data_IF_784514814844
#
_entry.id   IF_784514814844
#
_cell.length_a   1.000
_cell.length_b   1.000
_cell.length_c   1.000
_cell.angle_alpha   90.00
_cell.angle_beta   90.00
_cell.angle_gamma   90.00
#
_symmetry.space_group_name_H-M   'P 1'
#
loop_
_entity.id
_entity.type
_entity.pdbx_description
1 polymer ?
#
# COMPACT_ATOMS: atom_id res chain seq x y z
N UNK A 1 -37.09 39.60 -2.30
CA UNK A 1 -35.82 40.01 -2.57
C UNK A 1 -35.37 39.51 -4.24
N UNK A 2 -34.51 40.63 -4.92
CA UNK A 2 -33.86 40.00 -5.65
C UNK A 2 -32.24 39.96 -5.32
N UNK A 3 -31.74 38.36 -6.03
CA UNK A 3 -29.99 38.37 -6.29
C UNK A 3 -29.10 39.72 -6.61
N UNK A 4 -28.34 39.82 -5.61
CA UNK A 4 -27.60 41.42 -5.38
C UNK A 4 -26.02 40.67 -6.48
N UNK A 5 -26.61 40.36 -7.65
CA UNK A 5 -24.74 40.08 -8.73
C UNK A 5 -24.03 40.98 -8.39
N UNK A 6 -24.13 42.40 -7.89
CA UNK A 6 -22.94 43.45 -7.73
C UNK A 6 -22.75 43.20 -6.66
N UNK A 7 -23.19 42.97 -5.31
CA UNK A 7 -22.76 42.19 -4.38
C UNK A 7 -21.93 41.12 -4.09
N UNK A 8 -22.20 40.16 -4.63
CA UNK A 8 -21.90 38.80 -4.54
C UNK A 8 -20.45 38.81 -5.68
N UNK A 9 -20.06 39.53 -6.98
CA UNK A 9 -19.03 39.26 -7.51
C UNK A 9 -18.30 40.41 -6.71
N UNK A 10 -18.93 41.27 -6.02
CA UNK A 10 -17.61 42.13 -5.27
C UNK A 10 -16.92 41.25 -3.85
N UNK A 11 -17.35 40.52 -3.44
CA UNK A 11 -16.81 39.18 -2.91
C UNK A 11 -15.92 38.28 -3.30
N UNK A 12 -15.67 38.31 -4.83
CA UNK A 12 -14.75 37.37 -5.46
C UNK A 12 -13.25 38.18 -5.79
N UNK A 13 -13.15 39.71 -5.53
CA UNK A 13 -11.95 40.46 -4.92
C UNK A 13 -11.94 40.38 -3.21
N UNK A 14 -12.56 40.17 -2.66
CA UNK A 14 -12.02 40.46 -1.38
C UNK A 14 -11.41 39.95 -0.47
N UNK A 15 -10.45 40.32 0.47
CA UNK A 15 -9.35 39.81 0.39
C UNK A 15 -9.68 38.89 1.75
N UNK A 16 -10.98 38.86 2.77
CA UNK A 16 -11.14 38.33 3.74
C UNK A 16 -11.61 36.66 2.88
N UNK A 17 -11.88 36.96 2.36
CA UNK A 17 -12.18 35.60 1.47
C UNK A 17 -10.84 34.96 1.20
N UNK A 18 -9.65 35.43 0.39
CA UNK A 18 -8.47 35.01 -0.33
C UNK A 18 -7.82 34.44 1.18
N UNK A 19 -7.65 35.07 2.19
CA UNK A 19 -7.18 34.94 3.45
C UNK A 19 -7.50 33.79 3.94
N UNK A 20 -8.97 33.27 4.26
CA UNK A 20 -9.85 32.27 4.34
C UNK A 20 -9.60 31.17 3.41
N UNK A 21 -9.42 31.20 2.18
CA UNK A 21 -9.16 30.14 0.88
C UNK A 21 -7.92 29.77 1.08
N UNK A 22 -6.82 30.19 1.59
CA UNK A 22 -5.49 30.06 2.29
C UNK A 22 -5.59 29.39 3.36
N UNK A 23 -6.53 29.75 4.58
CA UNK A 23 -6.79 28.82 5.78
C UNK A 23 -6.91 26.94 5.65
N UNK A 24 -8.41 27.13 4.28
CA UNK A 24 -8.40 25.85 4.18
C UNK A 24 -7.21 25.46 3.62
N UNK A 25 -7.01 25.73 2.32
CA UNK A 25 -5.50 24.87 1.50
C UNK A 25 -4.45 24.50 2.86
N UNK A 26 -4.19 25.46 3.68
CA UNK A 26 -3.20 24.98 4.65
C UNK A 26 -3.43 24.13 5.42
N UNK A 27 -4.76 23.99 5.95
CA UNK A 27 -5.30 23.28 7.01
C UNK A 27 -5.59 22.04 5.97
N UNK A 28 -6.19 21.62 5.07
CA UNK A 28 -6.17 20.94 4.08
C UNK A 28 -5.55 19.70 3.90
N UNK A 29 -4.06 20.37 3.70
CA UNK A 29 -2.77 20.21 3.09
C UNK A 29 -2.27 19.24 4.05
N UNK A 30 -2.07 20.18 5.06
CA UNK A 30 -1.71 19.66 6.67
C UNK A 30 -2.09 18.26 7.08
N UNK A 31 -3.56 18.17 6.80
CA UNK A 31 -4.36 17.23 7.21
C UNK A 31 -3.83 16.08 6.92
N UNK A 32 -4.12 16.29 4.85
CA UNK A 32 -3.56 15.09 4.07
C UNK A 32 -2.56 14.52 4.21
N UNK A 33 -1.40 15.32 4.73
CA UNK A 33 -0.03 15.21 4.60
C UNK A 33 0.44 14.06 5.87
N UNK A 34 -0.23 14.89 7.02
CA UNK A 34 -0.13 13.78 8.53
C UNK A 34 -1.17 12.51 8.24
N UNK A 35 -2.13 12.84 7.52
CA UNK A 35 -3.05 11.40 7.70
C UNK A 35 -2.82 10.48 6.54
N UNK A 36 -1.88 10.82 5.53
CA UNK A 36 -1.00 9.69 5.16
C UNK A 36 -0.26 9.04 5.16
N UNK A 37 0.95 9.93 6.34
CA UNK A 37 1.87 8.93 7.17
C UNK A 37 1.46 8.37 8.42
N UNK A 38 0.31 8.79 8.74
CA UNK A 38 -0.45 7.75 9.90
C UNK A 38 -1.11 6.93 9.70
N UNK A 39 -1.93 7.22 8.63
CA UNK A 39 -2.75 6.21 8.07
C UNK A 39 -2.05 4.89 7.34
N UNK A 40 -0.69 5.04 6.74
CA UNK A 40 0.48 4.27 6.37
C UNK A 40 0.72 3.26 7.41
N UNK A 41 1.15 3.83 8.56
CA UNK A 41 1.88 2.78 9.70
C UNK A 41 0.50 2.58 10.17
N UNK A 42 -0.62 2.92 10.35
CA UNK A 42 -1.64 2.38 10.87
C UNK A 42 -1.85 0.87 10.01
N UNK A 43 -2.17 1.06 8.75
CA UNK A 43 -2.64 0.08 7.42
C UNK A 43 -1.42 -0.92 7.64
N UNK A 44 -0.43 -1.04 8.00
CA UNK A 44 0.66 -1.66 8.25
C UNK A 44 0.76 -2.37 9.64
N UNK A 45 0.28 -1.67 10.43
CA UNK A 45 0.00 -1.91 12.05
C UNK A 45 -0.98 -3.33 12.22
N UNK A 46 -1.96 -2.77 11.48
CA UNK A 46 -3.25 -3.71 10.89
C UNK A 46 -3.34 -4.82 10.59
N UNK A 47 -2.18 -5.16 9.45
CA UNK A 47 -1.73 -5.77 8.87
C UNK A 47 -0.40 -6.83 9.56
N UNK A 48 -0.26 -6.45 10.68
CA UNK A 48 0.67 -7.34 11.21
C UNK A 48 0.01 -8.77 11.88
N UNK A 49 1.15 -9.98 11.34
CA UNK A 49 0.18 -11.19 12.08
C UNK A 49 0.32 -11.05 13.80
N UNK A 50 1.10 -9.95 14.39
CA UNK A 50 0.98 -9.82 16.37
C UNK A 50 -0.13 -9.20 16.47
N UNK A 51 -0.81 -10.00 17.53
CA UNK A 51 -1.91 -9.09 17.99
C UNK A 51 -1.59 -7.80 18.85
N UNK A 52 -0.33 -7.54 18.86
CA UNK A 52 -0.30 -5.87 20.01
C UNK A 52 0.21 -4.65 19.21
N UNK A 53 0.28 -5.43 17.78
CA UNK A 53 0.12 -3.89 17.13
C UNK A 53 -1.18 -3.89 16.28
N UNK A 54 -1.68 -5.10 15.82
CA UNK A 54 -2.90 -5.25 14.98
C UNK A 54 -4.03 -4.96 15.84
N UNK A 55 -4.44 -5.29 16.99
CA UNK A 55 -5.25 -4.75 18.18
C UNK A 55 -5.30 -3.59 18.09
N UNK A 56 -4.81 -2.89 18.33
CA UNK A 56 -4.86 -1.23 18.89
C UNK A 56 -4.77 -0.43 17.23
N UNK A 57 -4.53 -0.51 16.44
CA UNK A 57 -4.68 -0.25 15.02
C UNK A 57 -6.19 -0.25 14.36
N UNK A 58 -6.34 -1.74 14.64
CA UNK A 58 -8.30 -2.45 14.92
C UNK A 58 -8.96 -0.74 15.24
N UNK A 59 -8.92 -1.08 16.67
CA UNK A 59 -9.87 0.05 17.53
C UNK A 59 -9.71 1.53 17.44
N UNK A 60 -8.78 2.10 16.86
CA UNK A 60 -8.33 3.16 16.56
C UNK A 60 -9.18 3.41 15.44
N UNK A 61 -8.99 2.88 14.20
CA UNK A 61 -9.44 2.90 12.73
C UNK A 61 -10.86 2.91 12.95
N UNK A 62 -11.33 1.58 14.30
CA UNK A 62 -12.98 1.47 14.39
C UNK A 62 -13.89 2.82 14.88
N UNK A 63 -12.93 2.96 16.06
CA UNK A 63 -13.55 4.54 16.72
C UNK A 63 -13.55 5.48 15.75
N UNK A 64 -12.01 6.47 15.12
CA UNK A 64 -11.96 7.23 14.21
C UNK A 64 -13.51 7.28 13.09
N UNK A 65 -13.22 6.50 12.58
CA UNK A 65 -14.04 5.91 11.29
C UNK A 65 -15.67 6.26 11.76
N UNK A 66 -16.26 5.66 12.50
CA UNK A 66 -17.53 5.63 12.99
C UNK A 66 -17.95 6.82 14.50
N UNK A 67 -16.91 7.68 14.57
CA UNK A 67 -17.44 8.98 15.17
C UNK A 67 -17.42 9.90 14.11
N UNK A 68 -18.38 10.93 13.83
CA UNK A 68 -18.86 11.82 13.25
C UNK A 68 -17.56 13.71 13.70
N UNK A 69 -17.22 14.25 12.58
CA UNK A 69 -16.04 14.54 12.48
C UNK A 69 -16.36 15.89 13.58
N UNK A 70 -17.71 16.18 13.59
CA UNK A 70 -17.93 17.12 14.03
C UNK A 70 -17.85 16.87 15.66
N UNK A 71 -18.28 16.20 16.33
CA UNK A 71 -18.40 15.44 17.55
C UNK A 71 -16.82 15.50 17.71
N UNK A 72 -16.50 15.08 17.25
CA UNK A 72 -14.36 14.86 17.17
C UNK A 72 -14.32 16.80 17.54
N UNK A 73 -14.27 17.28 17.19
CA UNK A 73 -14.07 18.75 16.40
C UNK A 73 -14.32 19.28 17.48
N UNK A 74 -15.29 19.18 18.62
CA UNK A 74 -15.97 19.98 19.69
C UNK A 74 -15.23 19.68 20.44
N UNK A 75 -14.97 18.16 21.05
CA UNK A 75 -14.49 17.50 21.80
C UNK A 75 -13.06 17.56 21.79
N UNK A 76 -12.17 17.68 21.19
CA UNK A 76 -10.53 18.24 20.59
C UNK A 76 -10.61 19.50 21.48
N UNK A 77 -11.26 20.86 20.90
CA UNK A 77 -11.42 21.99 21.23
C UNK A 77 -11.97 21.99 22.70
N UNK A 78 -12.88 21.33 23.12
CA UNK A 78 -13.17 21.60 24.72
C UNK A 78 -12.11 20.60 25.78
N UNK A 79 -11.18 19.99 24.84
CA UNK A 79 -10.02 18.87 26.20
C UNK A 79 -9.71 19.94 27.12
N UNK A 80 -8.98 20.97 26.56
CA UNK A 80 -8.15 21.59 28.04
C UNK A 80 -8.78 22.05 29.25
N UNK A 81 -10.40 21.60 28.84
CA UNK A 81 -11.25 22.01 30.08
C UNK A 81 -10.59 20.83 31.11
N UNK A 82 -10.60 19.57 30.35
CA UNK A 82 -10.78 18.52 31.32
C UNK A 82 -9.29 18.40 31.87
N UNK A 83 -8.31 18.70 30.48
CA UNK A 83 -6.81 18.67 30.94
C UNK A 83 -6.02 19.82 30.70
N UNK A 84 -6.01 21.09 31.02
CA UNK A 84 -5.13 22.51 31.29
C UNK A 84 -3.76 21.75 30.41
N UNK A 85 -2.84 20.93 30.69
CA UNK A 85 -1.73 20.76 29.83
C UNK A 85 -1.97 20.82 28.33
N UNK A 86 -2.80 20.85 27.84
CA UNK A 86 -3.30 20.69 26.47
C UNK A 86 -3.63 22.28 25.80
N UNK A 87 -3.87 23.12 26.64
CA UNK A 87 -4.21 24.79 26.39
C UNK A 87 -3.40 25.22 25.55
N UNK A 88 -2.03 25.24 25.43
CA UNK A 88 -1.27 26.42 25.28
C UNK A 88 -1.35 26.11 23.67
N UNK A 89 -2.01 24.66 23.12
CA UNK A 89 -1.96 24.17 21.19
C UNK A 89 -3.20 24.55 21.15
N UNK A 90 -4.24 23.68 22.01
CA UNK A 90 -5.73 23.40 21.58
C UNK A 90 -7.06 24.77 21.46
N UNK A 91 -6.34 25.66 22.33
CA UNK A 91 -6.98 27.06 22.86
C UNK A 91 -7.32 27.88 21.40
N UNK A 92 -6.31 27.34 20.30
CA UNK A 92 -5.99 28.03 19.00
C UNK A 92 -6.99 26.86 17.62
N UNK A 93 -8.16 27.20 17.52
CA UNK A 93 -8.84 26.54 16.87
C UNK A 93 -7.83 26.15 15.25
N UNK A 94 -7.07 26.62 14.90
CA UNK A 94 -6.60 25.66 13.92
C UNK A 94 -5.76 24.61 14.39
N UNK A 95 -5.04 24.90 15.33
CA UNK A 95 -4.19 23.24 15.80
C UNK A 95 -5.53 22.22 16.21
N UNK A 96 -6.54 22.48 17.47
CA UNK A 96 -7.28 22.36 17.61
C UNK A 96 -8.47 21.31 16.29
N UNK A 97 -8.36 21.98 15.30
CA UNK A 97 -8.78 21.74 13.82
C UNK A 97 -8.21 20.61 13.51
N UNK A 98 -6.79 21.46 13.27
CA UNK A 98 -5.96 19.92 12.27
C UNK A 98 -5.95 18.61 13.19
N UNK A 99 -5.78 18.77 14.42
CA UNK A 99 -5.66 17.15 15.66
C UNK A 99 -6.73 16.78 15.34
N UNK A 100 -8.05 17.09 15.39
CA UNK A 100 -9.61 16.53 15.28
C UNK A 100 -9.47 15.85 14.08
N UNK A 101 -8.77 16.66 12.39
CA UNK A 101 -8.96 16.13 11.37
C UNK A 101 -8.13 15.26 10.91
N UNK A 102 -6.79 15.19 11.56
CA UNK A 102 -5.87 14.37 11.41
C UNK A 102 -6.19 12.95 11.90
N UNK A 103 -6.67 13.38 13.31
CA UNK A 103 -7.33 11.99 13.88
C UNK A 103 -8.49 10.78 12.99
N UNK A 104 -9.28 11.37 12.76
CA UNK A 104 -10.25 11.21 11.76
C UNK A 104 -9.76 10.70 10.25
N UNK A 105 -9.00 11.21 9.77
CA UNK A 105 -9.02 11.19 8.44
C UNK A 105 -7.65 9.89 8.14
N UNK A 106 -6.69 10.00 9.18
CA UNK A 106 -6.17 8.88 9.27
C UNK A 106 -6.56 7.39 9.26
N UNK A 107 -7.58 7.55 9.95
CA UNK A 107 -8.35 6.50 9.97
C UNK A 107 -9.02 5.76 8.49
N UNK A 108 -9.37 6.80 7.68
CA UNK A 108 -10.04 6.54 6.51
C UNK A 108 -9.16 6.12 5.22
N UNK A 109 -7.61 7.29 5.39
CA UNK A 109 -6.33 6.56 4.52
C UNK A 109 -6.08 5.38 5.03
N UNK A 110 -5.99 5.33 6.17
CA UNK A 110 -5.73 3.86 6.67
C UNK A 110 -6.27 2.56 6.10
N UNK A 111 -7.47 2.77 5.49
CA UNK A 111 -8.07 1.58 4.60
C UNK A 111 -7.32 1.84 3.42
N UNK A 112 -7.57 3.11 2.87
CA UNK A 112 -7.24 3.11 1.50
C UNK A 112 -6.03 2.39 1.41
N UNK A 113 -4.99 2.65 2.52
CA UNK A 113 -3.44 2.13 2.08
C UNK A 113 -3.88 0.37 2.23
N UNK A 114 -4.70 -0.17 3.16
CA UNK A 114 -4.74 -1.63 3.42
C UNK A 114 -5.29 -2.12 1.82
N UNK A 115 -6.20 -1.04 1.61
CA UNK A 115 -7.47 -1.39 0.06
C UNK A 115 -5.64 -1.60 -0.71
N UNK A 116 -5.49 -0.71 -0.79
CA UNK A 116 -3.93 -0.85 -1.97
C UNK A 116 -3.12 -2.22 -1.43
N UNK A 117 -2.61 -2.23 -0.57
CA UNK A 117 -1.75 -3.24 0.11
C UNK A 117 -2.23 -4.68 -0.29
N UNK A 118 -3.77 -5.07 -0.34
CA UNK A 118 -4.28 -5.79 -0.53
C UNK A 118 -4.79 -6.61 -2.19
N UNK A 119 -4.65 -5.53 -2.49
CA UNK A 119 -5.21 -5.49 -4.19
C UNK A 119 -3.85 -6.48 -5.01
N UNK A 120 -2.56 -6.09 -4.46
CA UNK A 120 -1.53 -7.09 -4.91
C UNK A 120 -2.12 -7.83 -5.17
N UNK A 121 -1.39 -9.20 -6.27
CA UNK A 121 -1.73 -10.54 -6.01
C UNK A 121 -0.45 -10.69 -5.32
N UNK A 122 -0.52 -12.28 -4.66
CA UNK A 122 0.31 -12.96 -3.96
C UNK A 122 1.30 -13.56 -5.07
N UNK A 123 1.00 -13.75 -6.07
CA UNK A 123 2.35 -13.86 -7.01
C UNK A 123 3.28 -13.60 -7.11
N UNK A 124 2.78 -11.59 -7.02
CA UNK A 124 4.11 -10.79 -6.96
C UNK A 124 5.23 -10.87 -5.39
N UNK A 125 4.43 -11.33 -4.39
CA UNK A 125 5.41 -11.61 -3.17
C UNK A 125 6.21 -13.08 -3.43
N UNK A 126 5.42 -13.75 -4.33
CA UNK A 126 5.94 -15.47 -4.45
C UNK A 126 7.32 -15.52 -5.15
N UNK A 127 7.26 -14.65 -6.76
CA UNK A 127 7.74 -14.49 -7.57
C UNK A 127 9.34 -13.31 -6.84
N UNK A 128 8.99 -12.70 -6.12
CA UNK A 128 10.26 -11.88 -5.03
C UNK A 128 10.74 -12.74 -4.38
N UNK A 129 9.76 -13.21 -3.92
CA UNK A 129 10.60 -14.69 -2.83
C UNK A 129 11.33 -16.03 -3.89
N UNK A 130 11.07 -16.38 -4.89
CA UNK A 130 11.88 -17.26 -6.02
C UNK A 130 12.94 -16.67 -6.39
N UNK A 131 13.22 -15.39 -6.44
CA UNK A 131 14.69 -14.58 -7.02
C UNK A 131 15.20 -14.25 -5.53
N UNK A 132 14.94 -14.89 -4.77
CA UNK A 132 15.71 -14.86 -3.28
C UNK A 132 16.02 -13.64 -2.58
N UNK A 133 14.67 -12.64 -2.69
CA UNK A 133 14.34 -11.36 -1.90
C UNK A 133 13.91 -12.08 -0.99
N UNK A 134 14.35 -11.45 0.49
CA UNK A 134 14.21 -11.15 1.80
C UNK A 134 12.34 -10.70 1.94
N UNK A 135 11.93 -10.96 2.87
CA UNK A 135 10.64 -10.03 3.28
C UNK A 135 10.77 -8.82 3.20
N UNK A 136 11.81 -7.65 3.57
CA UNK A 136 12.10 -6.17 3.95
C UNK A 136 12.21 -5.92 2.09
N UNK A 137 13.09 -6.88 1.23
CA UNK A 137 12.89 -6.63 -0.15
C UNK A 137 11.85 -6.82 -1.16
N UNK A 138 11.07 -7.63 -0.55
CA UNK A 138 10.06 -7.84 -1.23
C UNK A 138 8.53 -6.83 -0.87
N UNK A 139 8.65 -6.50 0.09
CA UNK A 139 7.79 -5.20 0.65
C UNK A 139 8.24 -3.67 -0.39
N UNK A 140 9.74 -3.56 0.11
CA UNK A 140 10.14 -1.98 -0.38
C UNK A 140 10.57 -2.09 -1.75
N UNK A 141 10.44 -3.44 -3.09
CA UNK A 141 10.92 -3.19 -4.02
C UNK A 141 10.33 -3.63 -5.14
N UNK A 142 8.95 -4.53 -4.43
CA UNK A 142 7.44 -5.11 -5.59
C UNK A 142 6.34 -4.48 -4.22
N UNK A 143 6.30 -4.79 -3.36
CA UNK A 143 4.33 -4.78 -2.77
C UNK A 143 4.29 -3.05 -2.57
N UNK A 144 5.37 -2.44 -1.83
CA UNK A 144 5.04 -1.28 -1.31
C UNK A 144 4.68 -0.38 -2.33
N UNK A 145 5.72 0.29 -4.14
CA UNK A 145 5.59 0.51 -4.74
C UNK A 145 4.18 0.78 -5.59
N UNK A 146 3.87 -0.98 -5.99
CA UNK A 146 2.79 -1.37 -6.68
C UNK A 146 1.54 -0.83 -5.75
N UNK A 147 1.20 -1.02 -4.63
CA UNK A 147 -0.02 -0.72 -3.55
C UNK A 147 0.00 0.83 -3.49
N UNK A 148 1.13 1.64 -3.37
CA UNK A 148 0.78 3.24 -3.09
C UNK A 148 0.56 3.74 -4.59
N UNK A 149 0.74 3.08 -5.53
CA UNK A 149 0.03 3.63 -7.10
C UNK A 149 -1.00 3.12 -7.09
N UNK A 150 -1.60 1.92 -6.58
CA UNK A 150 -2.90 1.73 -6.49
C UNK A 150 -4.18 2.79 -5.57
N UNK A 151 -3.29 3.16 -4.24
CA UNK A 151 -3.92 4.20 -3.39
C UNK A 151 -4.17 5.44 -3.75
N UNK A 152 -3.33 5.61 -4.58
CA UNK A 152 -2.96 7.44 -5.19
C UNK A 152 -4.20 7.84 -5.66
N UNK A 153 -5.02 7.30 -6.23
CA UNK A 153 -6.15 7.94 -6.98
C UNK A 153 -7.55 8.27 -5.67
N UNK A 154 -7.37 7.23 -4.64
CA UNK A 154 -8.15 7.25 -3.66
C UNK A 154 -7.57 8.25 -2.82
N UNK A 155 -6.72 8.24 -2.48
CA UNK A 155 -5.90 9.19 -1.42
C UNK A 155 -6.18 10.76 -2.18
N UNK A 156 -6.03 10.95 -3.68
CA UNK A 156 -6.34 12.46 -4.39
C UNK A 156 -7.82 12.51 -4.02
N UNK A 157 -8.40 11.55 -3.87
CA UNK A 157 -10.12 11.95 -3.77
C UNK A 157 -10.12 12.03 -2.29
N UNK A 158 -9.97 11.69 -1.49
CA UNK A 158 -9.61 11.89 -0.09
C UNK A 158 -9.41 13.41 0.26
N UNK A 159 -8.30 13.95 -0.29
CA UNK A 159 -7.92 15.28 -0.28
C UNK A 159 -9.39 16.11 -0.97
N UNK A 160 -10.05 15.90 -1.54
CA UNK A 160 -11.29 16.47 -1.84
C UNK A 160 -12.24 16.31 -1.45
N UNK A 161 -12.19 15.51 -0.39
CA UNK A 161 -13.28 15.47 0.90
C UNK A 161 -12.66 16.21 1.69
N UNK A 162 -11.45 16.07 2.75
CA UNK A 162 -11.12 16.98 3.74
C UNK A 162 -11.40 18.55 3.33
N UNK A 163 -11.02 19.02 2.20
CA UNK A 163 -11.04 20.20 1.53
C UNK A 163 -12.45 20.50 2.02
N UNK A 164 -13.58 20.02 1.78
CA UNK A 164 -15.50 20.05 1.74
C UNK A 164 -15.06 20.12 3.75
N UNK A 165 -14.75 18.83 4.53
CA UNK A 165 -14.57 18.55 5.74
C UNK A 165 -14.53 19.79 6.45
N UNK A 166 -12.87 20.66 5.83
CA UNK A 166 -12.87 21.63 6.57
C UNK A 166 -13.90 22.48 7.28
N UNK A 167 -14.59 22.91 6.28
CA UNK A 167 -15.88 23.70 6.19
C UNK A 167 -16.71 23.31 7.71
N UNK A 168 -16.56 22.17 8.21
CA UNK A 168 -17.00 22.04 10.13
C UNK A 168 -16.28 22.37 11.23
N UNK A 169 -14.90 22.82 10.56
CA UNK A 169 -13.90 23.37 11.85
C UNK A 169 -14.40 25.30 12.30
N UNK A 170 -15.14 25.79 11.36
CA UNK A 170 -15.84 26.84 11.79
C UNK A 170 -16.81 26.42 12.98
N UNK A 171 -17.33 25.58 13.62
CA UNK A 171 -17.92 25.32 14.17
C UNK A 171 -16.73 25.59 15.75
N UNK A 172 -15.98 25.71 15.37
CA UNK A 172 -15.21 25.73 16.49
C UNK A 172 -14.24 27.45 16.27
N UNK A 173 -15.03 28.30 15.48
CA UNK A 173 -14.39 29.62 15.41
C UNK A 173 -13.07 29.93 14.63
N UNK A 174 -12.94 28.39 13.96
CA UNK A 174 -11.90 28.82 12.84
C UNK A 174 -11.89 29.78 11.96
N UNK A 175 -12.28 30.82 11.50
CA UNK A 175 -11.52 31.76 10.62
C UNK A 175 -11.77 30.99 8.98
N UNK A 176 -12.13 29.90 8.32
CA UNK A 176 -12.40 29.62 7.09
C UNK A 176 -13.50 30.20 6.21
N UNK A 177 -13.38 30.06 5.26
CA UNK A 177 -14.78 30.47 4.12
C UNK A 177 -16.13 30.83 4.59
N UNK A 178 -16.57 29.50 4.86
CA UNK A 178 -17.95 29.30 5.58
C UNK A 178 -18.03 30.56 6.90
N UNK A 179 -17.21 30.21 7.51
CA UNK A 179 -17.14 31.24 8.83
C UNK A 179 -17.21 32.55 8.27
N UNK A 180 -16.08 32.77 7.34
CA UNK A 180 -16.12 34.68 6.51
C UNK A 180 -17.70 35.01 6.05
N UNK A 181 -18.06 34.03 5.44
CA UNK A 181 -19.43 33.63 4.98
C UNK A 181 -21.02 34.17 6.05
N UNK A 182 -20.56 33.51 6.92
CA UNK A 182 -21.30 33.51 8.41
C UNK A 182 -21.38 34.75 8.69
N UNK A 183 -20.35 35.44 9.02
CA UNK A 183 -19.85 36.76 9.72
C UNK A 183 -20.99 37.50 8.63
N UNK A 184 -20.31 38.30 7.81
CA UNK A 184 -21.14 39.03 6.36
C UNK A 184 -22.94 38.45 6.21
N UNK A 185 -23.09 37.61 6.13
CA UNK A 185 -24.69 37.50 5.68
C UNK A 185 -25.48 37.72 7.44
N UNK A 186 -24.67 37.77 8.46
CA UNK A 186 -25.51 38.02 9.59
C UNK A 186 -25.16 39.00 9.92
N UNK A 187 -24.29 40.24 9.26
CA UNK A 187 -24.47 41.46 9.51
C UNK A 187 -25.20 42.46 8.35
N UNK A 188 -25.65 41.58 6.85
CA UNK A 188 -26.38 42.59 6.08
C UNK A 188 -27.42 41.77 5.45
N UNK A 189 -27.62 40.68 6.15
CA UNK A 189 -28.79 39.36 5.87
C UNK A 189 -28.40 39.12 4.19
N UNK A 190 -27.26 39.25 3.54
CA UNK A 190 -27.41 38.54 2.35
C UNK A 190 -27.15 36.86 2.25
N UNK A 191 -27.83 36.72 2.69
CA UNK A 191 -27.40 34.83 2.45
C UNK A 191 -26.95 33.83 1.44
N UNK A 192 -27.65 34.41 0.41
CA UNK A 192 -28.09 33.42 -1.10
C UNK A 192 -26.74 33.93 -1.68
N UNK A 193 -26.62 35.83 -2.06
CA UNK A 193 -24.98 35.99 -2.45
C UNK A 193 -24.08 35.58 -1.92
N UNK A 194 -24.00 35.82 -0.58
CA UNK A 194 -22.62 35.22 0.34
C UNK A 194 -22.35 33.59 0.27
N UNK A 195 -23.45 33.11 0.46
CA UNK A 195 -23.38 31.47 0.09
C UNK A 195 -23.02 30.99 -1.17
N UNK A 196 -23.60 31.85 -2.49
CA UNK A 196 -22.97 31.77 -4.04
C UNK A 196 -21.67 31.89 -3.93
N UNK A 197 -20.62 32.95 -3.09
CA UNK A 197 -19.41 33.16 -2.83
C UNK A 197 -18.71 32.00 -2.28
N UNK A 198 -19.38 31.35 -1.35
CA UNK A 198 -18.92 30.71 0.10
C UNK A 198 -18.48 29.47 -1.70
N UNK A 199 -19.55 29.16 -1.72
CA UNK A 199 -19.99 28.05 -2.84
C UNK A 199 -18.55 28.15 -4.01
N UNK A 200 -18.42 29.11 -4.46
CA UNK A 200 -17.15 29.53 -5.98
C UNK A 200 -15.86 29.31 -5.32
N UNK A 201 -15.38 29.52 -4.26
CA UNK A 201 -14.42 29.85 -3.39
C UNK A 201 -14.12 27.93 -3.00
N UNK A 202 -14.70 27.28 -3.08
CA UNK A 202 -14.80 26.07 -2.42
C UNK A 202 -14.62 25.14 -3.46
N UNK A 203 -15.70 25.82 -4.73
CA UNK A 203 -15.39 24.97 -6.20
C UNK A 203 -14.00 25.22 -7.05
N UNK A 204 -13.26 26.22 -6.92
CA UNK A 204 -12.37 27.07 -7.06
C UNK A 204 -11.05 25.79 -6.62
N UNK A 205 -11.03 25.87 -5.19
CA UNK A 205 -9.89 24.96 -4.63
C UNK A 205 -9.90 23.51 -5.33
N UNK A 206 -11.54 22.97 -5.10
CA UNK A 206 -11.41 21.61 -5.76
C UNK A 206 -10.72 21.26 -6.76
N UNK A 207 -11.18 22.72 -8.20
CA UNK A 207 -10.64 22.48 -9.39
C UNK A 207 -9.72 22.39 -10.04
N UNK A 208 -8.93 23.51 -9.10
CA UNK A 208 -7.43 23.28 -8.93
C UNK A 208 -6.75 21.62 -8.39
N UNK A 209 -7.16 21.67 -7.19
CA UNK A 209 -5.91 20.64 -6.85
C UNK A 209 -6.62 19.62 -7.41
N UNK A 210 -8.17 19.05 -7.74
CA UNK A 210 -8.36 17.85 -8.48
C UNK A 210 -7.37 17.69 -9.67
N UNK A 211 -7.13 19.08 -10.77
CA UNK A 211 -6.50 19.32 -11.41
C UNK A 211 -4.79 18.63 -11.79
N UNK A 212 -4.47 19.32 -10.67
CA UNK A 212 -3.04 19.26 -10.28
C UNK A 212 -2.68 17.42 -9.97
N UNK A 213 -3.67 17.12 -8.68
CA UNK A 213 -3.51 15.68 -8.08
C UNK A 213 -3.69 14.74 -9.79
N UNK A 214 -4.33 14.96 -10.25
CA UNK A 214 -4.63 14.16 -11.88
C UNK A 214 -3.45 13.58 -12.62
N UNK A 215 -2.68 15.33 -12.83
CA UNK A 215 -1.76 15.27 -13.43
C UNK A 215 -0.31 14.52 -12.77
N UNK A 216 -0.40 14.85 -11.54
CA UNK A 216 0.68 13.81 -10.59
C UNK A 216 0.01 12.58 -10.42
N UNK A 217 -1.24 11.88 -10.85
CA UNK A 217 -1.24 10.63 -10.92
C UNK A 217 -0.95 9.93 -12.25
N UNK A 218 -1.65 10.87 -13.50
CA UNK A 218 -0.61 10.49 -14.96
C UNK A 218 0.85 9.97 -14.70
N UNK A 219 1.58 11.57 -14.17
CA UNK A 219 3.07 11.43 -14.15
C UNK A 219 3.74 10.21 -13.57
N UNK A 220 2.86 9.72 -12.33
CA UNK A 220 3.45 7.74 -11.40
C UNK A 220 3.01 7.00 -12.48
N UNK A 221 1.88 6.67 -13.46
CA UNK A 221 1.67 5.96 -13.68
C UNK A 221 2.44 5.48 -15.25
N UNK A 222 3.73 4.47 -15.09
CA UNK A 222 4.41 4.30 -15.79
C UNK A 222 3.74 3.17 -16.72
N UNK A 223 2.48 2.78 -16.81
CA UNK A 223 2.51 1.90 -17.81
C UNK A 223 1.57 2.63 -18.78
N UNK A 224 1.31 3.94 -18.68
CA UNK A 224 0.65 5.03 -19.62
C UNK A 224 2.44 5.72 -20.06
N UNK A 225 3.47 5.35 -19.82
CA UNK A 225 4.92 5.62 -20.97
C UNK A 225 4.82 4.90 -22.14
N UNK A 226 3.90 5.64 -23.38
CA UNK A 226 4.69 5.52 -24.62
C UNK A 226 5.86 5.69 -24.76
N UNK A 227 6.89 4.60 -24.65
CA UNK A 227 8.03 4.57 -25.21
C UNK A 227 7.73 3.53 -26.11
N UNK A 228 7.59 4.24 -27.40
CA UNK A 228 7.72 3.55 -28.45
C UNK A 228 9.18 3.97 -29.08
N UNK A 229 10.01 3.31 -28.24
CA UNK A 229 11.41 3.18 -29.26
C UNK A 229 11.59 2.16 -30.97
N UNK A 230 11.84 3.28 -31.66
CA UNK A 230 11.76 2.47 -32.80
C UNK A 230 12.87 1.48 -33.24
N UNK A 231 12.31 0.41 -33.18
CA UNK A 231 13.43 -0.83 -33.64
C UNK A 231 14.43 -0.77 -34.77
N UNK A 232 15.64 -0.38 -33.87
CA UNK A 232 16.78 -0.13 -34.90
C UNK A 232 17.72 -1.24 -34.96
N UNK A 233 18.58 -1.02 -36.28
CA UNK A 233 19.11 -2.37 -36.82
C UNK A 233 19.95 -2.90 -36.24
N UNK A 234 20.25 -1.84 -35.26
CA UNK A 234 21.47 -3.01 -34.02
C UNK A 234 20.45 -4.12 -33.72
N UNK A 235 19.19 -3.49 -32.87
CA UNK A 235 18.07 -4.65 -32.07
C UNK A 235 17.38 -5.64 -33.13
N UNK A 236 17.57 -5.50 -34.10
CA UNK A 236 17.12 -6.52 -35.24
C UNK A 236 18.01 -7.28 -35.45
N UNK A 237 19.44 -6.97 -35.86
CA UNK A 237 20.65 -7.73 -35.72
C UNK A 237 20.65 -8.65 -34.55
N UNK A 238 20.21 -8.30 -33.42
CA UNK A 238 20.69 -8.99 -32.19
C UNK A 238 19.68 -10.15 -31.71
N UNK A 239 17.97 -9.16 -32.27
CA UNK A 239 17.24 -10.37 -32.10
C UNK A 239 16.91 -11.55 -33.35
N UNK A 240 17.68 -11.26 -34.63
CA UNK A 240 17.97 -12.49 -35.02
C UNK A 240 19.10 -13.51 -35.55
N UNK A 241 19.94 -12.75 -34.46
CA UNK A 241 21.13 -13.65 -34.71
C UNK A 241 20.97 -14.87 -33.68
N UNK A 242 21.15 -15.89 -34.33
CA UNK A 242 21.45 -17.46 -33.70
C UNK A 242 22.35 -17.22 -32.72
N UNK A 243 21.93 -17.83 -31.38
CA UNK A 243 22.76 -18.14 -30.60
C UNK A 243 23.02 -19.61 -30.69
N UNK A 244 24.68 -20.24 -30.76
CA UNK A 244 24.91 -21.39 -30.57
C UNK A 244 24.39 -22.32 -29.31
N UNK A 245 23.22 -22.67 -29.04
CA UNK A 245 22.80 -23.75 -28.32
C UNK A 245 23.80 -23.97 -27.48
N UNK A 246 24.05 -23.45 -26.10
CA UNK A 246 25.33 -23.67 -25.35
C UNK A 246 24.99 -25.43 -24.53
N UNK A 247 25.69 -26.42 -25.03
CA UNK A 247 25.95 -27.46 -24.35
C UNK A 247 26.60 -27.29 -23.61
N UNK A 248 25.59 -27.27 -22.00
CA UNK A 248 25.72 -27.64 -20.71
C UNK A 248 26.35 -28.48 -20.03
N UNK A 249 27.18 -28.59 -20.09
CA UNK A 249 28.38 -29.75 -19.76
C UNK A 249 27.57 -30.19 -18.27
N UNK A 250 27.44 -31.68 -18.39
CA UNK A 250 26.09 -32.15 -16.95
C UNK A 250 27.88 -32.30 -16.09
N UNK A 251 27.69 -31.46 -15.11
CA UNK A 251 29.12 -32.12 -14.24
C UNK A 251 28.74 -33.18 -13.57
N UNK A 252 29.53 -34.29 -13.59
CA UNK A 252 29.10 -35.48 -12.54
C UNK A 252 29.46 -35.21 -10.96
N UNK A 253 28.39 -34.16 -10.59
CA UNK A 253 28.15 -34.67 -9.42
C UNK A 253 28.05 -35.24 -8.36
N UNK A 254 29.01 -35.95 -7.65
CA UNK A 254 27.80 -37.20 -7.07
C UNK A 254 26.81 -36.99 -6.12
N UNK A 255 26.61 -35.88 -5.92
CA UNK A 255 25.50 -35.74 -4.89
C UNK A 255 24.15 -35.48 -6.15
N UNK A 256 22.89 -35.78 -5.33
CA UNK A 256 21.83 -35.20 -5.74
C UNK A 256 21.34 -34.06 -6.40
N UNK A 257 21.02 -33.38 -7.36
CA UNK A 257 21.15 -32.18 -7.27
C UNK A 257 19.92 -31.97 -6.48
N UNK A 258 18.60 -32.01 -6.28
CA UNK A 258 17.96 -32.39 -5.39
C UNK A 258 17.61 -33.67 -4.11
N UNK A 259 17.40 -33.48 -2.94
CA UNK A 259 17.09 -34.32 -1.98
C UNK A 259 16.11 -33.84 -0.92
N UNK A 260 14.95 -34.24 -1.05
CA UNK A 260 13.80 -34.51 -0.16
C UNK A 260 12.92 -35.38 0.70
N UNK A 261 13.67 -35.72 2.04
CA UNK A 261 13.15 -36.44 2.82
C UNK A 261 12.25 -36.21 3.68
N UNK A 262 11.12 -37.26 3.86
CA UNK A 262 9.60 -37.67 4.57
C UNK A 262 9.10 -36.04 4.58
N UNK A 263 9.03 -35.30 3.84
CA UNK A 263 8.17 -34.08 3.60
C UNK A 263 6.66 -34.37 4.13
N UNK A 264 6.10 -33.69 4.83
CA UNK A 264 5.10 -33.45 5.39
C UNK A 264 4.69 -31.66 5.52
N UNK A 265 3.13 -31.98 4.85
CA UNK A 265 2.27 -30.63 4.94
C UNK A 265 1.11 -31.33 5.15
N UNK A 266 0.39 -29.85 5.88
CA UNK A 266 -1.15 -30.27 5.92
C UNK A 266 -1.81 -28.80 6.05
N UNK A 267 -3.06 -28.33 5.81
CA UNK A 267 -3.70 -27.42 5.90
C UNK A 267 -4.64 -27.45 6.83
N UNK A 268 -5.13 -27.24 7.71
CA UNK A 268 -5.92 -27.05 8.69
C UNK A 268 -6.44 -28.26 8.89
N UNK A 269 -5.89 -28.74 9.34
CA UNK A 269 -5.46 -30.70 9.75
C UNK A 269 -5.99 -31.52 8.23
N UNK A 270 -5.93 -30.89 7.53
CA UNK A 270 -5.45 -32.24 6.09
C UNK A 270 -4.29 -31.98 6.29
N UNK A 271 -4.33 -33.31 5.74
CA UNK A 271 -2.51 -33.84 5.26
C UNK A 271 -2.82 -33.74 3.78
N UNK A 272 -1.65 -33.02 3.06
CA UNK A 272 -1.22 -32.82 2.05
C UNK A 272 -0.35 -33.62 1.38
N UNK A 273 0.52 -34.10 2.01
CA UNK A 273 1.70 -34.80 1.85
C UNK A 273 2.06 -35.45 3.09
N UNK A 274 1.98 -37.20 2.72
CA UNK A 274 2.41 -38.11 4.16
C UNK A 274 3.96 -38.33 3.79
N UNK A 275 4.61 -37.81 4.05
CA UNK A 275 6.34 -38.30 4.29
C UNK A 275 6.64 -38.47 3.00
N UNK A 276 6.69 -37.61 2.07
CA UNK A 276 7.18 -37.80 0.29
C UNK A 276 8.75 -37.61 0.44
N UNK A 277 9.23 -38.66 0.19
CA UNK A 277 11.06 -38.48 -0.26
C UNK A 277 11.09 -38.84 -1.71
N UNK A 278 11.99 -38.01 -2.05
CA UNK A 278 12.47 -38.33 -3.60
C UNK A 278 13.71 -37.79 -3.66
N UNK A 279 14.70 -38.28 -4.80
CA UNK A 279 15.89 -37.77 -5.06
C UNK A 279 16.11 -37.78 -6.72
N UNK A 280 16.65 -36.29 -7.12
CA UNK A 280 16.88 -35.99 -8.35
C UNK A 280 18.31 -35.56 -8.70
N UNK A 281 18.54 -36.57 -9.92
CA UNK A 281 20.15 -36.77 -10.20
C UNK A 281 20.28 -35.67 -10.85
N UNK A 282 21.49 -34.96 -11.13
CA UNK A 282 21.97 -34.13 -11.88
C UNK A 282 21.53 -34.28 -13.89
N UNK A 283 21.14 -33.53 -14.50
CA UNK A 283 20.53 -34.01 -15.76
C UNK A 283 18.91 -34.85 -15.69
N UNK A 284 18.56 -35.40 -14.30
CA UNK A 284 17.62 -35.88 -14.56
C UNK A 284 16.05 -35.00 -14.67
N UNK A 285 15.42 -35.93 -15.90
CA UNK A 285 14.06 -35.01 -15.51
C UNK A 285 12.47 -35.97 -15.05
N UNK A 286 12.11 -35.04 -14.28
CA UNK A 286 10.84 -35.72 -13.31
C UNK A 286 9.45 -34.66 -13.68
N UNK A 287 9.07 -36.00 -13.80
CA UNK A 287 7.69 -35.43 -13.97
C UNK A 287 6.50 -36.04 -12.92
N UNK A 288 5.52 -35.34 -12.41
CA UNK A 288 4.84 -35.48 -11.17
C UNK A 288 3.08 -34.85 -11.52
N UNK A 289 2.62 -36.60 -12.00
CA UNK A 289 1.15 -36.56 -12.19
C UNK A 289 0.68 -36.85 -11.09
N UNK A 290 -1.28 -36.47 -11.52
CA UNK A 290 -1.96 -37.00 -10.49
C UNK A 290 -3.00 -35.78 -10.69
N UNK A 291 -4.34 -36.57 -9.57
CA UNK A 291 -5.64 -35.90 -10.09
C UNK A 291 -5.43 -34.08 -8.84
N UNK A 292 -6.24 -33.28 -9.33
CA UNK A 292 -6.52 -31.97 -8.76
C UNK A 292 -6.82 -32.16 -7.43
N UNK A 293 -6.09 -31.63 -6.50
CA UNK A 293 -5.69 -31.92 -5.10
C UNK A 293 -4.47 -32.46 -4.61
N UNK A 294 -4.17 -33.58 -5.64
CA UNK A 294 -3.51 -34.49 -5.11
C UNK A 294 -2.24 -33.94 -4.20
N UNK A 295 -2.03 -32.65 -4.26
CA UNK A 295 -0.59 -32.62 -3.50
C UNK A 295 0.65 -31.65 -4.75
N UNK A 296 0.62 -31.68 -6.05
CA UNK A 296 1.76 -31.41 -6.65
C UNK A 296 1.96 -30.27 -6.62
N UNK A 297 1.02 -29.26 -7.03
CA UNK A 297 1.70 -27.78 -6.42
C UNK A 297 1.96 -27.62 -5.17
N UNK A 298 1.91 -28.08 -3.82
CA UNK A 298 2.29 -28.13 -2.94
C UNK A 298 3.78 -28.63 -3.16
N UNK A 299 3.70 -29.86 -3.48
CA UNK A 299 5.22 -30.38 -3.41
C UNK A 299 6.19 -29.86 -4.51
N UNK A 300 6.17 -29.05 -5.58
CA UNK A 300 6.32 -28.10 -5.99
C UNK A 300 7.15 -26.80 -5.27
N UNK A 301 5.62 -26.18 -4.55
CA UNK A 301 6.16 -25.18 -3.52
C UNK A 301 6.89 -25.36 -2.68
N UNK A 302 6.94 -26.58 -1.69
CA UNK A 302 8.04 -26.79 -0.82
C UNK A 302 9.49 -26.61 -1.45
N UNK A 303 9.26 -27.93 -2.79
CA UNK A 303 10.84 -27.99 -3.05
C UNK A 303 11.56 -26.69 -3.20
N UNK A 304 11.10 -25.74 -3.44
CA UNK A 304 11.52 -24.58 -4.23
C UNK A 304 11.57 -23.38 -2.70
N UNK A 305 10.94 -23.71 -1.58
CA UNK A 305 10.31 -22.86 -0.35
C UNK A 305 9.71 -21.67 -0.27
N UNK A 306 8.58 -22.01 -1.02
CA UNK A 306 7.74 -20.88 -1.49
C UNK A 306 6.67 -21.03 -0.47
N UNK A 307 6.64 -22.75 0.16
CA UNK A 307 5.89 -23.11 1.23
C UNK A 307 6.37 -23.27 2.53
N UNK A 308 6.47 -23.46 3.71
CA UNK A 308 7.01 -24.20 4.26
C UNK A 308 6.71 -25.76 4.89
N UNK A 309 7.22 -26.40 5.37
CA UNK A 309 6.94 -28.01 5.56
C UNK A 309 6.64 -27.98 6.85
N UNK A 310 5.90 -28.75 7.29
CA UNK A 310 5.77 -29.68 8.73
C UNK A 310 6.53 -30.15 9.24
N UNK A 311 7.19 -31.07 8.68
CA UNK A 311 8.23 -31.94 8.62
C UNK A 311 9.06 -32.27 7.48
N UNK A 312 10.27 -32.96 7.93
CA UNK A 312 11.06 -33.09 7.02
C UNK A 312 12.33 -32.49 6.72
N UNK A 313 13.25 -32.36 5.62
CA UNK A 313 14.10 -31.94 4.99
C UNK A 313 14.44 -31.68 3.42
N UNK A 314 14.85 -30.92 2.77
CA UNK A 314 15.40 -30.53 1.80
C UNK A 314 16.63 -30.15 1.96
N UNK A 315 17.51 -30.77 0.55
CA UNK A 315 18.94 -30.23 0.45
C UNK A 315 18.86 -30.25 -0.97
N UNK A 316 20.21 -29.62 -1.44
CA UNK A 316 20.36 -28.97 -2.58
C UNK A 316 22.07 -29.30 -3.00
N UNK A 317 22.34 -30.04 -4.31
CA UNK A 317 23.55 -30.31 -4.15
C UNK A 317 24.11 -30.73 -2.98
N UNK A 318 23.69 -31.58 -2.06
CA UNK A 318 23.79 -32.12 -1.10
C UNK A 318 24.27 -30.88 0.58
N UNK A 319 23.93 -29.98 0.09
CA UNK A 319 23.79 -28.75 1.27
C UNK A 319 22.39 -28.67 1.97
N UNK A 320 22.20 -28.35 3.09
CA UNK A 320 20.52 -28.33 3.83
C UNK A 320 20.21 -27.08 2.74
N UNK A 321 19.15 -27.07 2.37
CA UNK A 321 18.03 -25.57 2.02
C UNK A 321 17.05 -25.36 2.97
N UNK A 322 16.19 -26.54 3.80
CA UNK A 322 14.96 -26.21 4.47
C UNK A 322 15.42 -27.36 5.48
N UNK A 323 15.19 -27.13 6.13
CA UNK A 323 14.86 -28.24 7.66
C UNK A 323 14.20 -27.85 8.72
N UNK A 324 14.22 -28.70 9.97
CA UNK A 324 13.41 -28.06 11.10
C UNK A 324 14.45 -28.25 12.38
N UNK A 325 14.58 -27.14 12.49
CA UNK A 325 15.77 -27.17 14.03
C UNK A 325 15.30 -27.49 15.14
N UNK A 326 15.35 -28.95 16.07
CA UNK A 326 14.61 -29.12 17.09
C UNK A 326 15.52 -29.01 18.43
N UNK A 327 15.36 -28.16 18.93
CA UNK A 327 16.02 -27.95 20.39
C UNK A 327 15.22 -28.42 21.46
N UNK A 328 15.33 -29.88 22.07
CA UNK A 328 15.09 -30.07 23.29
C UNK A 328 13.06 -30.13 23.06
N UNK A 329 12.67 -30.01 24.40
CA UNK A 329 10.90 -29.86 23.94
C UNK A 329 10.57 -28.69 23.28
N UNK A 330 11.21 -27.99 22.82
CA UNK A 330 10.21 -26.34 22.12
C UNK A 330 9.65 -27.08 20.54
N UNK A 331 9.11 -26.23 20.47
CA UNK A 331 8.33 -26.55 18.92
C UNK A 331 9.28 -26.45 17.76
N UNK A 332 9.36 -27.33 16.86
CA UNK A 332 10.35 -27.42 15.56
C UNK A 332 10.82 -25.93 15.22
N UNK A 333 11.96 -25.39 14.80
CA UNK A 333 12.32 -24.11 13.92
C UNK A 333 12.27 -24.40 12.52
N UNK A 334 11.52 -23.80 11.84
CA UNK A 334 11.58 -23.61 10.60
C UNK A 334 12.96 -22.63 10.03
N UNK A 335 13.99 -23.67 9.90
CA UNK A 335 15.19 -23.37 9.16
C UNK A 335 15.26 -22.91 7.52
N UNK A 336 16.05 -22.46 7.24
CA UNK A 336 15.83 -22.16 5.55
C UNK A 336 17.19 -21.20 5.22
N UNK A 337 18.11 -21.83 4.28
CA UNK A 337 19.08 -21.06 3.89
C UNK A 337 18.71 -20.47 2.20
N UNK A 338 18.42 -19.20 2.26
CA UNK A 338 17.51 -18.50 1.46
C UNK A 338 18.58 -18.35 0.08
N UNK A 339 19.70 -18.92 0.23
CA UNK A 339 20.59 -18.28 -0.76
C UNK A 339 20.86 -19.51 -1.49
N UNK A 340 20.61 -20.23 -1.34
CA UNK A 340 19.97 -20.96 -2.31
C UNK A 340 18.94 -21.37 -3.36
N UNK A 341 18.25 -20.28 -3.06
CA UNK A 341 16.85 -19.92 -4.13
C UNK A 341 17.77 -19.62 -5.29
N UNK A 342 18.89 -18.73 -5.33
CA UNK A 342 19.26 -17.93 -6.26
C UNK A 342 19.53 -19.74 -7.46
N UNK A 343 19.81 -21.24 -6.72
CA UNK A 343 20.31 -22.18 -7.59
C UNK A 343 19.15 -22.86 -8.16
N UNK A 344 18.24 -22.38 -7.92
CA UNK A 344 16.49 -23.06 -7.99
C UNK A 344 15.70 -21.85 -9.17
N UNK A 345 15.53 -22.47 -10.63
CA UNK A 345 14.60 -22.14 -11.26
C UNK A 345 13.62 -23.04 -11.05
N UNK A 346 12.34 -21.58 -10.98
CA UNK A 346 11.20 -21.96 -10.94
C UNK A 346 10.07 -20.62 -12.39
N UNK A 347 9.23 -21.83 -12.82
CA UNK A 347 8.15 -20.94 -14.09
C UNK A 347 6.79 -21.26 -12.98
N UNK A 348 6.63 -19.72 -13.15
CA UNK A 348 5.11 -19.95 -12.31
C UNK A 348 4.15 -20.21 -13.31
N UNK A 349 3.12 -20.82 -13.12
CA UNK A 349 1.63 -21.52 -13.79
C UNK A 349 1.33 -20.11 -14.61
N UNK A 350 1.40 -18.76 -13.65
CA UNK A 350 0.55 -17.27 -14.31
C UNK A 350 2.37 -16.63 -14.13
N UNK A 351 1.78 -15.59 -15.72
CA UNK A 351 3.48 -14.70 -15.66
C UNK A 351 3.22 -13.99 -14.13
N UNK A 352 4.16 -13.61 -13.39
CA UNK A 352 4.42 -12.81 -11.58
C UNK A 352 5.34 -11.66 -12.28
N UNK A 353 5.53 -10.89 -13.47
CA UNK A 353 6.04 -9.68 -13.58
C UNK A 353 5.67 -8.64 -12.80
N UNK A 354 6.73 -8.02 -12.57
CA UNK A 354 6.33 -6.96 -11.58
C UNK A 354 6.42 -5.71 -12.20
N UNK A 355 4.38 -5.29 -12.54
CA UNK A 355 4.26 -4.16 -13.86
C UNK A 355 5.19 -2.86 -13.23
N UNK A 356 5.22 -2.69 -12.16
CA UNK A 356 6.07 -1.68 -11.69
C UNK A 356 7.41 -1.32 -12.38
N UNK A 357 8.24 -2.24 -12.80
CA UNK A 357 9.42 -2.08 -13.45
C UNK A 357 9.29 -2.32 -14.78
N UNK A 358 10.69 -2.15 -15.57
CA UNK A 358 10.72 -2.07 -17.15
C UNK A 358 11.14 -3.34 -17.51
N UNK A 359 11.18 -4.03 -18.65
CA UNK A 359 12.03 -5.25 -18.40
C UNK A 359 13.28 -5.75 -18.19
N UNK A 360 13.57 -4.60 -18.56
CA UNK A 360 15.35 -4.64 -18.08
C UNK A 360 15.15 -4.76 -16.42
N UNK A 361 14.43 -3.82 -15.73
CA UNK A 361 14.53 -3.79 -14.35
C UNK A 361 13.72 -5.11 -13.84
N UNK A 362 12.64 -6.10 -14.30
CA UNK A 362 12.37 -7.32 -14.03
C UNK A 362 13.77 -8.27 -14.22
N UNK A 363 14.52 -8.03 -15.29
CA UNK A 363 15.69 -9.03 -15.35
C UNK A 363 16.88 -8.49 -14.04
N UNK A 364 16.97 -7.93 -13.85
CA UNK A 364 17.94 -7.02 -12.86
C UNK A 364 17.78 -7.06 -11.88
N UNK A 365 16.72 -7.92 -11.46
CA UNK A 365 15.87 -7.60 -10.05
C UNK A 365 16.50 -8.55 -8.73
N UNK A 366 17.44 -9.48 -9.92
CA UNK A 366 17.65 -11.05 -9.17
C UNK A 366 19.24 -10.95 -8.74
#
# INVERSE_FOLDING_TARGET
MTFNWNYMLSLLSDVDFWQATWTVIKLSLLTWAFSIVLGFILALAKQSPRKLFNAPARLYIWLFRSMPLLVLLIFVYNMPQALPSFAPVLNDPFWAGLLAMVLSEAAYIAEIHRGGLLSIPKGQSEAARALGLRYAGTQWRVVIPQALRVALPALANEYIAIVKLSSLVSVISLTEILMVGQRLYSQNFLVMETMAAVAFYYILIVTVFDFLLKRLETWLDVTQRKTTRPVDEEMQQLATARRPAMARSVSVAQEPALQASKLHKAYNNVEVLGAVSLQIQPGEVVSVIGPSGSGKTTLIRLLNGLEQIDNGEIKINGQPFIHLDRQGQQKPRFMENSEHRQNIGMVFQSFNLFPHLTVLGNLLLA
#
